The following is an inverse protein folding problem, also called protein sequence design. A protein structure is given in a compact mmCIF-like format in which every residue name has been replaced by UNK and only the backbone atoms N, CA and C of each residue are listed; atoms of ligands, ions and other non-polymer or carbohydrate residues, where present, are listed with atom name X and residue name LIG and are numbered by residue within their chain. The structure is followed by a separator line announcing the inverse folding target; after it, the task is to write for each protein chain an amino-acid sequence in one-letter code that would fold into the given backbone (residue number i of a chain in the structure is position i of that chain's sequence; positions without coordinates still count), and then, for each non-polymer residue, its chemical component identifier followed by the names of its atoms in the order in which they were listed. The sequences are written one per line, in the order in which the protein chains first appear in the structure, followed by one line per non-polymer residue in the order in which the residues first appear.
data_IF_335226572169
#
_entry.id   IF_335226572169
#
_cell.length_a   1.000
_cell.length_b   1.000
_cell.length_c   1.000
_cell.angle_alpha   90.00
_cell.angle_beta   90.00
_cell.angle_gamma   90.00
#
_symmetry.space_group_name_H-M   'P 1'
#
loop_
_entity.id
_entity.type
_entity.pdbx_description
1 polymer ?
#
# COMPACT_ATOMS: atom_id res chain seq x y z
N UNK A 1 35.07 -16.46 5.14
CA UNK A 1 34.49 -17.97 4.37
C UNK A 1 35.17 -18.93 4.71
N UNK A 2 35.21 -19.69 5.49
CA UNK A 2 35.36 -20.84 6.17
C UNK A 2 34.47 -22.26 5.77
N UNK A 3 35.18 -23.32 4.73
CA UNK A 3 34.64 -24.43 4.29
C UNK A 3 35.62 -25.52 5.16
N UNK A 4 34.61 -26.40 6.02
CA UNK A 4 35.15 -27.69 7.38
C UNK A 4 34.11 -28.51 7.10
N UNK A 5 34.60 -30.05 7.56
CA UNK A 5 33.60 -31.10 7.38
C UNK A 5 33.46 -31.37 9.08
N UNK A 6 32.34 -31.65 9.16
CA UNK A 6 32.05 -31.85 10.93
C UNK A 6 30.95 -32.81 10.68
N UNK A 7 31.04 -34.32 11.41
CA UNK A 7 30.35 -35.03 11.56
C UNK A 7 28.96 -35.98 10.44
N UNK A 8 30.48 -35.82 9.18
CA UNK A 8 29.78 -36.47 7.87
C UNK A 8 28.87 -35.09 7.22
N UNK A 9 29.02 -33.89 7.48
CA UNK A 9 28.42 -32.82 6.72
C UNK A 9 29.41 -31.71 6.37
N UNK A 10 29.20 -31.39 5.12
CA UNK A 10 30.15 -30.26 5.04
C UNK A 10 29.41 -28.61 5.39
N UNK A 11 30.29 -27.88 6.30
CA UNK A 11 29.95 -26.93 6.79
C UNK A 11 30.30 -25.41 6.05
N UNK A 12 29.44 -24.54 6.00
CA UNK A 12 30.31 -23.09 5.42
C UNK A 12 29.78 -22.21 6.34
N UNK A 13 30.84 -21.61 7.34
CA UNK A 13 30.52 -20.66 8.24
C UNK A 13 30.60 -19.14 7.46
N UNK A 14 30.12 -18.15 7.58
CA UNK A 14 30.27 -17.00 7.40
C UNK A 14 30.74 -16.41 8.71
N UNK A 15 31.43 -14.81 8.71
CA UNK A 15 31.27 -14.27 9.78
C UNK A 15 30.85 -13.47 9.62
N UNK A 16 29.87 -13.30 11.25
CA UNK A 16 28.83 -12.28 11.05
C UNK A 16 29.07 -10.22 10.99
N UNK A 17 30.41 -10.40 11.12
CA UNK A 17 30.85 -8.87 10.50
C UNK A 17 30.74 -8.55 9.15
N UNK A 18 30.50 -10.20 8.38
CA UNK A 18 30.92 -9.99 6.91
C UNK A 18 28.94 -9.88 6.42
N UNK A 19 28.27 -9.83 7.38
CA UNK A 19 26.52 -10.01 6.96
C UNK A 19 26.21 -8.63 7.20
N UNK A 20 25.84 -7.37 6.56
CA UNK A 20 24.99 -6.17 6.64
C UNK A 20 24.53 -6.16 7.80
N UNK A 21 24.30 -5.46 9.25
CA UNK A 21 23.41 -5.37 10.20
C UNK A 21 21.69 -5.42 10.33
N UNK A 22 21.51 -4.89 8.98
CA UNK A 22 19.87 -5.30 8.85
C UNK A 22 19.64 -6.73 8.28
N UNK A 23 20.47 -7.62 8.07
CA UNK A 23 19.91 -9.21 7.32
C UNK A 23 19.05 -9.82 8.57
N UNK A 24 17.82 -10.04 8.70
CA UNK A 24 16.47 -10.64 9.86
C UNK A 24 16.55 -11.93 9.77
N UNK A 25 17.34 -12.72 8.62
CA UNK A 25 17.06 -13.92 8.34
C UNK A 25 18.43 -14.18 7.16
N UNK A 26 18.47 -15.41 7.17
CA UNK A 26 18.96 -16.33 6.18
C UNK A 26 18.66 -17.75 5.79
N UNK A 27 18.35 -17.95 3.77
CA UNK A 27 17.65 -18.62 3.21
C UNK A 27 18.67 -19.09 2.75
N UNK A 28 18.47 -20.78 2.73
CA UNK A 28 19.42 -21.85 1.86
C UNK A 28 18.11 -22.81 0.93
N UNK A 29 18.03 -22.40 -0.06
CA UNK A 29 17.95 -23.39 -1.39
C UNK A 29 18.60 -24.10 -2.21
N UNK A 30 18.36 -25.35 -2.82
CA UNK A 30 18.93 -25.70 -4.03
C UNK A 30 17.99 -25.54 -5.30
N UNK A 31 19.01 -25.27 -6.07
CA UNK A 31 18.68 -24.92 -7.45
C UNK A 31 19.52 -25.77 -8.18
N UNK A 32 18.94 -26.75 -8.90
CA UNK A 32 19.85 -27.42 -9.67
C UNK A 32 21.34 -28.34 -8.96
N UNK A 33 22.05 -28.36 -8.97
CA UNK A 33 23.54 -28.55 -8.59
C UNK A 33 23.74 -27.06 -7.57
N UNK A 34 23.58 -26.07 -7.24
CA UNK A 34 24.05 -25.04 -7.08
C UNK A 34 23.31 -24.92 -5.55
N UNK A 35 23.88 -24.23 -4.55
CA UNK A 35 23.61 -23.78 -3.14
C UNK A 35 23.43 -22.33 -3.62
N UNK A 36 21.98 -21.60 -3.36
CA UNK A 36 22.09 -20.21 -3.40
C UNK A 36 21.76 -20.32 -1.85
N UNK A 37 22.36 -19.30 -1.27
CA UNK A 37 22.14 -18.13 -0.35
C UNK A 37 21.64 -16.79 -0.23
N UNK A 38 20.08 -16.77 -0.30
CA UNK A 38 19.54 -15.48 0.51
C UNK A 38 20.19 -14.44 1.39
N UNK A 39 20.80 -13.47 1.07
CA UNK A 39 20.89 -12.82 1.96
C UNK A 39 20.17 -11.83 1.86
N UNK A 40 19.06 -11.20 2.61
CA UNK A 40 18.35 -10.18 2.65
C UNK A 40 17.60 -10.22 3.82
N UNK A 41 16.65 -8.97 3.82
CA UNK A 41 15.62 -8.84 4.72
C UNK A 41 14.55 -10.15 4.46
N UNK A 42 13.92 -10.31 5.50
CA UNK A 42 12.89 -11.66 5.08
C UNK A 42 11.60 -10.95 4.63
N UNK A 43 11.80 -9.91 3.88
CA UNK A 43 10.91 -8.96 2.64
C UNK A 43 11.18 -9.39 1.65
N UNK A 44 10.64 -10.63 1.39
CA UNK A 44 10.87 -10.88 -0.26
C UNK A 44 9.68 -10.60 -0.68
N UNK A 45 8.88 -9.21 -0.52
CA UNK A 45 7.72 -8.47 -0.70
C UNK A 45 8.36 -7.25 -1.10
N UNK A 46 9.20 -6.41 -1.14
CA UNK A 46 9.43 -4.90 -1.69
C UNK A 46 9.19 -5.04 -3.08
N UNK A 47 8.75 -5.32 -3.70
CA UNK A 47 8.06 -4.87 -5.28
C UNK A 47 7.62 -3.76 -4.55
N UNK A 48 7.86 -2.31 -5.09
CA UNK A 48 7.24 -0.96 -4.68
C UNK A 48 5.79 -0.79 -5.58
N UNK A 49 4.89 -0.99 -4.97
CA UNK A 49 3.75 -1.79 -5.37
C UNK A 49 3.08 -0.16 -5.82
N UNK A 50 2.12 0.40 -7.09
CA UNK A 50 2.69 1.41 -8.00
C UNK A 50 1.05 1.59 -7.69
N UNK A 51 0.61 2.45 -6.69
CA UNK A 51 -1.26 3.12 -6.84
C UNK A 51 -1.76 2.97 -8.41
N UNK A 52 -2.62 2.20 -8.64
CA UNK A 52 -3.14 2.13 -10.02
C UNK A 52 -4.49 2.51 -9.84
N UNK A 53 -4.84 2.92 -9.13
CA UNK A 53 -6.64 3.26 -8.48
C UNK A 53 -7.08 3.43 -7.49
N UNK A 54 -8.55 4.46 -7.45
CA UNK A 54 -9.22 4.41 -5.62
C UNK A 54 -10.35 4.26 -6.05
N UNK A 55 -10.75 3.63 -5.53
CA UNK A 55 -12.67 3.57 -5.00
C UNK A 55 -13.20 4.00 -4.38
N UNK A 56 -14.32 4.03 -4.43
CA UNK A 56 -14.86 5.08 -3.23
C UNK A 56 -16.56 4.32 -2.92
N UNK A 57 -16.95 3.74 -1.75
CA UNK A 57 -18.33 3.16 -1.57
C UNK A 57 -18.52 3.61 -0.09
N UNK A 58 -20.32 3.48 0.09
CA UNK A 58 -21.03 4.15 1.28
C UNK A 58 -20.92 5.90 1.08
N UNK A 59 -20.41 6.85 0.16
CA UNK A 59 -21.11 8.20 0.45
C UNK A 59 -22.06 8.12 -0.18
N UNK A 60 -22.69 9.43 1.03
CA UNK A 60 -23.90 10.11 0.19
C UNK A 60 -23.62 10.82 -0.72
N UNK A 61 -25.17 11.24 -1.45
CA UNK A 61 -25.08 11.67 -2.41
C UNK A 61 -26.35 12.61 -2.74
N UNK A 62 -26.80 12.79 -1.77
CA UNK A 62 -28.24 13.75 -1.63
C UNK A 62 -28.32 14.62 -0.39
N UNK A 63 -28.38 15.74 -0.44
CA UNK A 63 -28.35 16.68 0.28
C UNK A 63 -29.29 17.65 0.26
N UNK A 64 -29.28 18.19 1.32
CA UNK A 64 -30.17 19.53 1.41
C UNK A 64 -29.41 20.76 1.22
N UNK A 65 -30.11 22.12 0.56
CA UNK A 65 -29.36 23.11 0.04
C UNK A 65 -28.51 23.61 1.99
N UNK A 66 -27.76 23.79 2.31
CA UNK A 66 -27.28 24.62 3.38
C UNK A 66 -26.72 23.31 4.54
N UNK A 67 -27.18 22.37 4.13
CA UNK A 67 -26.31 20.67 4.59
C UNK A 67 -24.46 20.26 4.45
N UNK A 68 -24.05 20.18 5.12
CA UNK A 68 -22.76 19.89 5.07
C UNK A 68 -22.27 18.37 4.60
N UNK A 69 -20.77 18.48 3.73
CA UNK A 69 -20.53 17.16 3.46
C UNK A 69 -20.67 16.27 4.45
N UNK A 70 -20.69 15.17 4.47
CA UNK A 70 -20.48 14.18 5.43
C UNK A 70 -19.83 12.80 5.02
N UNK A 71 -18.65 12.49 5.43
CA UNK A 71 -18.42 11.48 5.10
C UNK A 71 -17.84 10.13 5.75
N UNK A 72 -18.89 9.98 6.79
CA UNK A 72 -19.24 9.31 7.87
C UNK A 72 -20.08 7.82 6.81
N UNK A 73 -19.27 6.71 7.02
CA UNK A 73 -19.26 5.58 6.49
C UNK A 73 -18.67 5.50 5.25
N UNK A 74 -18.05 6.02 4.41
CA UNK A 74 -17.35 6.15 3.19
C UNK A 74 -15.96 5.09 3.48
N UNK A 75 -15.91 4.36 2.17
CA UNK A 75 -14.64 3.54 2.37
C UNK A 75 -13.95 4.01 1.22
N UNK A 76 -12.42 4.36 1.31
CA UNK A 76 -12.32 4.75 0.32
C UNK A 76 -10.94 3.14 0.29
N UNK A 77 -10.83 2.48 -1.28
CA UNK A 77 -9.68 1.59 -1.38
C UNK A 77 -8.90 1.90 -2.57
N UNK A 78 -7.88 2.28 -1.92
CA UNK A 78 -6.40 1.82 -3.36
C UNK A 78 -6.72 0.62 -3.52
N UNK A 79 -5.70 0.72 -4.64
CA UNK A 79 -5.77 -0.72 -5.46
C UNK A 79 -4.01 -0.43 -6.27
N UNK A 80 -3.43 -1.25 -6.30
CA UNK A 80 -1.78 -1.52 -6.49
C UNK A 80 -1.85 -2.10 -8.12
N UNK A 81 -0.67 -2.24 -8.66
CA UNK A 81 -0.23 -2.60 -10.05
C UNK A 81 -0.26 -4.01 -9.64
N UNK A 82 0.35 -4.73 -8.58
CA UNK A 82 0.82 -6.09 -8.34
C UNK A 82 -0.70 -6.71 -7.94
N UNK A 83 -2.06 -6.03 -7.64
CA UNK A 83 -2.94 -6.19 -7.27
C UNK A 83 -3.61 -6.52 -6.15
N UNK A 84 -2.86 -6.13 -5.30
CA UNK A 84 -3.05 -5.97 -4.28
C UNK A 84 -4.26 -4.56 -4.25
N UNK A 85 -4.99 -4.73 -2.96
CA UNK A 85 -5.73 -3.44 -2.75
C UNK A 85 -6.08 -3.09 -0.84
N UNK A 86 -5.94 -1.90 -0.37
CA UNK A 86 -6.08 -1.76 0.83
C UNK A 86 -7.19 -0.50 1.26
N UNK A 87 -7.63 -0.37 2.59
CA UNK A 87 -8.32 0.06 2.60
C UNK A 87 -7.74 1.93 3.45
N UNK A 88 -7.82 2.95 2.96
CA UNK A 88 -7.32 3.97 3.49
C UNK A 88 -8.30 5.24 4.00
N UNK A 89 -7.26 5.49 4.98
CA UNK A 89 -7.74 6.58 5.70
C UNK A 89 -7.24 7.73 5.57
N UNK A 90 -6.24 7.98 4.98
CA UNK A 90 -5.23 9.48 4.75
C UNK A 90 -5.57 10.12 3.41
N UNK A 91 -7.47 9.95 3.25
CA UNK A 91 -7.16 10.35 1.53
C UNK A 91 -7.85 12.13 2.08
N UNK A 92 -7.82 12.51 0.88
CA UNK A 92 -8.56 14.62 1.17
C UNK A 92 -9.92 14.33 -0.08
N UNK A 93 -10.38 15.58 0.39
CA UNK A 93 -11.84 15.84 -0.60
C UNK A 93 -11.92 17.00 -0.66
N UNK A 94 -12.67 17.10 -1.95
CA UNK A 94 -12.49 18.54 -2.50
C UNK A 94 -14.35 18.70 -2.75
N UNK A 95 -15.23 19.24 -2.13
CA UNK A 95 -15.13 20.30 -1.16
C UNK A 95 -14.30 19.15 -0.24
N UNK A 96 -14.23 20.20 0.92
CA UNK A 96 -13.51 19.21 2.50
C UNK A 96 -14.75 18.25 3.21
N UNK A 97 -14.45 17.61 3.87
CA UNK A 97 -15.57 17.41 4.94
C UNK A 97 -15.94 18.33 5.79
N UNK A 98 -17.57 18.45 6.30
CA UNK A 98 -18.00 19.49 6.86
C UNK A 98 -18.02 20.94 6.08
N UNK A 99 -17.60 20.73 4.95
CA UNK A 99 -17.72 22.11 3.59
C UNK A 99 -19.62 22.16 3.74
N UNK A 100 -20.47 23.10 4.09
CA UNK A 100 -21.35 23.53 3.67
C UNK A 100 -21.69 23.67 2.12
N UNK A 101 -22.67 23.12 1.73
CA UNK A 101 -23.10 22.91 0.32
C UNK A 101 -23.93 24.15 -0.07
N UNK A 102 -24.32 24.27 -1.23
CA UNK A 102 -24.73 25.23 -1.79
C UNK A 102 -25.65 24.33 -3.09
N UNK A 103 -26.70 25.30 -4.14
CA UNK A 103 -27.53 24.43 -5.11
C UNK A 103 -25.99 24.41 -6.36
N UNK A 104 -25.41 25.29 -6.41
CA UNK A 104 -24.64 25.03 -7.09
C UNK A 104 -23.27 23.85 -6.89
N UNK A 105 -23.35 23.11 -6.19
CA UNK A 105 -22.46 22.13 -5.61
C UNK A 105 -23.11 20.76 -6.21
N UNK A 106 -22.12 20.27 -7.06
CA UNK A 106 -22.61 18.79 -8.20
C UNK A 106 -22.09 18.09 -7.89
N UNK A 107 -20.86 18.15 -6.98
CA UNK A 107 -19.84 16.79 -7.06
C UNK A 107 -18.80 17.12 -5.71
N UNK A 108 -18.39 15.83 -5.52
CA UNK A 108 -16.87 15.97 -4.28
C UNK A 108 -16.00 15.11 -4.95
N UNK A 109 -14.68 15.13 -5.15
CA UNK A 109 -13.61 15.13 -5.95
C UNK A 109 -13.11 14.00 -4.69
N UNK A 110 -13.00 12.78 -4.67
CA UNK A 110 -11.85 12.32 -3.63
C UNK A 110 -10.39 11.89 -4.39
N UNK A 111 -9.60 11.96 -3.51
CA UNK A 111 -8.53 11.88 -3.69
C UNK A 111 -6.98 11.28 -2.75
N UNK A 112 -6.39 10.49 -3.29
CA UNK A 112 -5.17 9.95 -2.89
C UNK A 112 -3.58 9.88 -3.14
N UNK A 113 -3.12 10.14 -2.43
CA UNK A 113 -1.58 9.72 -2.90
C UNK A 113 -0.98 8.70 -2.13
N UNK A 114 0.04 7.54 -2.96
CA UNK A 114 0.96 6.56 -2.70
C UNK A 114 2.52 6.92 -2.93
N UNK A 115 3.12 7.24 -2.22
CA UNK A 115 4.62 7.53 -3.05
C UNK A 115 4.17 9.48 -3.85
N UNK A 116 4.66 9.00 -4.94
CA UNK A 116 4.74 10.01 -5.62
C UNK A 116 3.67 10.24 -6.97
N UNK A 117 2.90 8.87 -6.59
CA UNK A 117 1.60 8.98 -7.64
C UNK A 117 0.33 9.43 -6.81
N UNK A 118 -0.69 10.36 -7.38
CA UNK A 118 -2.04 10.67 -7.17
C UNK A 118 -3.16 9.98 -7.93
N UNK A 119 -3.78 9.67 -7.52
CA UNK A 119 -5.50 9.11 -7.86
C UNK A 119 -6.39 9.40 -7.69
N UNK A 120 -7.17 10.07 -8.47
CA UNK A 120 -9.21 10.68 -7.82
C UNK A 120 -9.98 10.03 -8.15
N UNK A 121 -11.14 10.12 -7.39
CA UNK A 121 -12.31 9.22 -8.20
C UNK A 121 -13.29 10.73 -7.96
N UNK A 122 -14.16 11.24 -8.51
CA UNK A 122 -15.71 12.37 -8.74
C UNK A 122 -16.70 11.45 -8.16
N UNK A 123 -17.41 11.72 -7.62
CA UNK A 123 -19.14 11.29 -6.83
C UNK A 123 -19.67 12.59 -7.48
N UNK A 124 -20.74 12.52 -8.12
CA UNK A 124 -22.12 12.97 -8.21
C UNK A 124 -22.50 13.26 -6.76
N UNK A 125 -22.94 14.46 -7.05
CA UNK A 125 -24.03 14.80 -5.81
C UNK A 125 -25.47 15.61 -6.52
N UNK A 126 -26.25 15.41 -5.84
CA UNK A 126 -27.84 16.23 -5.39
C UNK A 126 -27.52 17.25 -4.50
N UNK A 127 -28.30 18.60 -4.72
CA UNK A 127 -28.42 19.48 -3.35
C UNK A 127 -29.86 20.18 -3.98
N UNK A 128 -30.88 19.82 -3.48
CA UNK A 128 -32.22 20.24 -3.38
C UNK A 128 -32.95 20.67 -2.28
#
# INVERSE_FOLDING_TARGET
MLMYEKNGKLILDFQKSSIPAEVSDVQLYKEDDTVHVLVGDNDLGDSTKVLSSISVKGFKTTYAVGDTIDLTGTTVTAKYDDGSSEVVTTYTTTPDDKTTLTAQDTSVVFSYTAGEVTKTVTKSITVS
#
